data_IF_892557910534
#
_entry.id   IF_892557910534
#
_cell.length_a   1.000
_cell.length_b   1.000
_cell.length_c   1.000
_cell.angle_alpha   90.00
_cell.angle_beta   90.00
_cell.angle_gamma   90.00
#
_symmetry.space_group_name_H-M   'P 1'
#
loop_
_entity.id
_entity.type
_entity.pdbx_description
1 polymer ?
#
# COMPACT_ATOMS: atom_id res chain seq x y z
N UNK A 1 -21.65 0.83 19.78
CA UNK A 1 -21.49 1.94 19.15
C UNK A 1 -20.19 2.20 18.22
N UNK A 2 -20.30 2.73 16.90
CA UNK A 2 -19.34 3.04 16.42
C UNK A 2 -18.32 4.43 17.09
N UNK A 3 -17.05 4.17 17.01
CA UNK A 3 -16.43 5.39 17.29
C UNK A 3 -16.20 6.09 16.43
N UNK A 4 -16.83 7.29 16.43
CA UNK A 4 -16.59 8.91 15.91
C UNK A 4 -15.22 9.26 15.30
N UNK A 5 -14.74 8.42 14.15
CA UNK A 5 -13.59 8.54 13.64
C UNK A 5 -13.41 9.81 12.91
N UNK A 6 -12.69 10.71 12.78
CA UNK A 6 -12.16 12.13 12.39
C UNK A 6 -11.18 11.65 10.92
N UNK A 7 -11.18 12.25 9.80
CA UNK A 7 -10.43 12.23 8.72
C UNK A 7 -9.42 13.64 8.65
N UNK A 8 -8.16 13.04 8.38
CA UNK A 8 -7.23 14.86 7.79
C UNK A 8 -6.77 14.36 6.41
N UNK A 9 -7.05 15.14 5.71
CA UNK A 9 -6.02 14.80 4.49
C UNK A 9 -5.29 15.87 4.10
N UNK A 10 -4.28 15.51 3.05
CA UNK A 10 -3.37 16.71 2.47
C UNK A 10 -4.46 17.42 1.69
N UNK A 11 -3.58 19.16 2.16
CA UNK A 11 -3.88 20.23 1.21
C UNK A 11 -3.58 20.57 0.07
N UNK A 12 -4.39 21.42 -1.14
CA UNK A 12 -3.49 21.71 -2.07
C UNK A 12 -2.30 22.56 -2.10
N UNK A 13 -1.74 22.35 -2.68
CA UNK A 13 0.35 23.10 -2.01
C UNK A 13 -0.10 24.24 -2.28
N UNK A 14 -0.79 25.15 -3.41
CA UNK A 14 -1.05 26.60 -3.40
C UNK A 14 -1.90 27.18 -2.33
N UNK A 15 -2.99 26.10 -1.86
CA UNK A 15 -3.95 26.56 -1.09
C UNK A 15 -4.16 25.78 0.32
N UNK A 16 -3.80 26.42 1.23
CA UNK A 16 -4.12 25.32 2.86
C UNK A 16 -5.34 25.11 3.08
N UNK A 17 -6.32 26.20 2.33
CA UNK A 17 -7.65 25.95 2.83
C UNK A 17 -8.49 25.13 1.63
N UNK A 18 -8.21 24.61 1.26
CA UNK A 18 -8.08 23.12 0.09
C UNK A 18 -7.75 22.32 -0.02
N UNK A 19 -8.48 21.12 -0.22
CA UNK A 19 -8.07 19.88 -0.29
C UNK A 19 -7.08 19.43 -1.40
N UNK A 20 -5.96 18.62 -1.46
CA UNK A 20 -5.42 18.21 -2.62
C UNK A 20 -6.29 17.46 -4.16
N UNK A 21 -6.05 17.59 -4.91
CA UNK A 21 -7.15 17.72 -6.04
C UNK A 21 -7.10 16.25 -6.16
N UNK A 22 -5.93 15.36 -6.20
CA UNK A 22 -6.28 13.60 -5.99
C UNK A 22 -7.38 13.28 -4.75
N UNK A 23 -7.49 13.65 -4.10
CA UNK A 23 -8.17 13.57 -2.62
C UNK A 23 -9.37 14.26 -2.80
N UNK A 24 -9.71 14.79 -3.78
CA UNK A 24 -11.25 15.77 -3.81
C UNK A 24 -12.35 14.39 -3.02
N UNK A 25 -12.82 13.83 -4.09
CA UNK A 25 -13.55 13.15 -4.05
C UNK A 25 -14.20 12.09 -2.33
N UNK A 26 -12.24 11.88 -2.43
CA UNK A 26 -12.38 11.47 -0.96
C UNK A 26 -12.76 12.30 0.02
N UNK A 27 -12.20 13.82 0.14
CA UNK A 27 -12.77 14.39 1.32
C UNK A 27 -14.33 15.03 1.19
N UNK A 28 -15.04 15.33 -0.08
CA UNK A 28 -16.44 15.84 0.03
C UNK A 28 -17.02 14.19 0.35
N UNK A 29 -16.73 13.07 0.53
CA UNK A 29 -17.36 11.30 0.47
C UNK A 29 -17.23 11.29 2.03
N UNK A 30 -16.55 11.96 2.69
CA UNK A 30 -15.97 11.94 4.30
C UNK A 30 -16.93 12.74 4.90
N UNK A 31 -16.88 13.83 4.28
CA UNK A 31 -17.19 15.25 5.09
C UNK A 31 -18.91 15.21 5.05
N UNK A 32 -19.37 14.01 4.84
CA UNK A 32 -20.71 13.54 4.65
C UNK A 32 -21.71 13.38 5.92
N UNK A 33 -20.58 12.54 7.16
CA UNK A 33 -20.93 12.20 8.37
C UNK A 33 -19.65 12.06 9.62
N UNK A 34 -18.36 12.86 8.55
CA UNK A 34 -17.15 12.79 9.46
C UNK A 34 -16.59 14.51 9.58
N UNK A 35 -15.96 14.16 11.06
CA UNK A 35 -14.99 15.43 10.86
C UNK A 35 -14.06 15.68 10.08
N UNK A 36 -13.38 17.12 9.67
CA UNK A 36 -12.45 16.19 7.92
C UNK A 36 -11.85 18.13 8.46
N UNK A 37 -10.68 17.60 8.76
CA UNK A 37 -9.18 18.61 8.56
C UNK A 37 -8.74 18.33 7.82
N UNK A 38 -7.75 19.53 7.62
CA UNK A 38 -6.59 19.61 6.28
C UNK A 38 -5.21 20.30 7.06
N UNK A 39 -4.53 19.03 6.51
CA UNK A 39 -2.93 19.69 6.65
C UNK A 39 -1.91 19.77 5.11
N UNK A 40 -1.04 20.96 5.49
CA UNK A 40 0.04 21.29 4.37
C UNK A 40 1.21 20.38 4.41
N UNK A 41 0.93 19.11 3.10
CA UNK A 41 2.32 18.13 3.19
C UNK A 41 4.02 19.00 3.18
N UNK A 42 3.73 20.45 2.52
CA UNK A 42 5.08 21.06 2.00
C UNK A 42 5.41 21.95 3.49
N UNK A 43 4.43 21.80 4.68
CA UNK A 43 4.91 22.25 5.76
C UNK A 43 5.41 21.41 6.64
N UNK A 44 5.00 20.47 6.59
CA UNK A 44 5.44 19.04 7.08
C UNK A 44 6.39 18.73 6.81
N UNK A 45 6.90 18.49 5.18
CA UNK A 45 8.63 18.64 5.19
C UNK A 45 9.64 19.27 5.85
N UNK A 46 8.98 20.57 5.84
CA UNK A 46 9.77 21.61 6.35
C UNK A 46 9.59 21.76 8.19
N UNK A 47 9.05 20.35 8.67
CA UNK A 47 8.98 20.43 10.11
C UNK A 47 8.29 21.25 10.77
N UNK A 48 7.23 21.77 10.53
CA UNK A 48 5.60 22.56 10.38
C UNK A 48 4.59 22.06 10.25
N UNK A 49 3.76 21.90 11.30
CA UNK A 49 2.32 21.49 10.85
C UNK A 49 1.45 22.56 10.95
N UNK A 50 0.93 22.97 10.00
CA UNK A 50 -0.02 23.35 9.64
C UNK A 50 -1.58 23.11 8.92
N UNK A 51 -2.25 23.33 10.24
CA UNK A 51 -4.21 22.56 10.00
C UNK A 51 -4.59 23.94 9.73
N UNK A 52 -6.18 22.97 8.89
CA UNK A 52 -7.38 23.76 8.61
C UNK A 52 -8.41 22.63 8.15
N UNK A 53 -9.56 23.42 8.09
CA UNK A 53 -10.89 22.84 8.21
C UNK A 53 -11.18 22.98 9.54
N UNK A 54 -11.73 21.69 9.67
CA UNK A 54 -12.57 21.52 11.04
C UNK A 54 -11.89 21.35 11.91
N UNK A 55 -12.08 21.88 13.10
CA UNK A 55 -11.10 21.34 14.78
C UNK A 55 -11.67 20.17 15.60
N UNK A 56 -10.71 19.12 14.84
CA UNK A 56 -10.78 17.63 15.04
C UNK A 56 -9.74 17.34 16.85
N UNK A 57 -10.49 16.23 17.04
CA UNK A 57 -9.31 15.56 18.58
C UNK A 57 -9.73 13.95 18.40
N UNK A 58 -8.81 13.47 18.98
CA UNK A 58 -8.89 11.86 19.31
C UNK A 58 -8.47 10.97 18.21
N UNK A 59 -9.09 10.11 17.92
CA UNK A 59 -8.93 8.81 17.18
C UNK A 59 -8.95 9.55 15.26
N UNK A 60 -8.17 9.42 14.04
CA UNK A 60 -8.25 9.83 13.36
C UNK A 60 -7.60 9.62 11.89
N UNK A 61 -7.74 8.90 11.26
CA UNK A 61 -7.75 8.58 10.16
C UNK A 61 -6.86 9.43 8.90
N UNK A 62 -5.54 9.28 8.66
CA UNK A 62 -5.34 10.18 7.51
C UNK A 62 -5.29 9.52 6.36
N UNK A 63 -5.93 9.99 5.37
CA UNK A 63 -6.01 10.12 4.04
C UNK A 63 -4.90 10.94 3.22
N UNK A 64 -3.90 10.27 2.22
CA UNK A 64 -3.23 11.54 1.67
C UNK A 64 -1.88 10.62 0.95
N UNK A 65 -0.74 10.95 0.43
CA UNK A 65 0.40 10.53 0.04
C UNK A 65 1.40 10.04 1.28
N UNK A 66 1.83 8.68 0.80
CA UNK A 66 3.06 8.12 0.79
C UNK A 66 3.76 8.69 1.77
N UNK A 67 4.13 8.37 2.89
CA UNK A 67 5.07 8.76 3.68
C UNK A 67 6.65 8.09 4.03
N UNK A 68 7.46 8.45 4.11
CA UNK A 68 8.21 7.69 4.82
C UNK A 68 8.16 7.39 6.49
N UNK A 69 8.62 6.26 6.91
CA UNK A 69 8.55 5.92 8.26
C UNK A 69 9.27 6.78 9.42
N UNK A 70 9.90 8.31 9.22
CA UNK A 70 10.51 9.07 10.08
C UNK A 70 9.82 10.18 9.86
N UNK A 71 9.18 10.43 8.70
CA UNK A 71 8.24 11.38 8.28
C UNK A 71 6.79 11.45 8.93
N UNK A 72 6.30 10.09 8.56
CA UNK A 72 4.86 9.90 9.71
C UNK A 72 5.22 9.78 11.17
N UNK A 73 6.49 9.35 11.50
CA UNK A 73 6.61 9.35 12.81
C UNK A 73 6.61 11.01 13.53
N UNK A 74 7.15 11.58 12.90
CA UNK A 74 7.34 13.23 13.08
C UNK A 74 5.70 13.98 13.12
N UNK A 75 4.67 13.54 12.25
CA UNK A 75 3.51 13.59 11.68
C UNK A 75 2.73 13.50 12.70
N UNK A 76 3.11 12.18 12.98
CA UNK A 76 2.18 11.48 14.42
C UNK A 76 2.45 12.02 15.73
N UNK A 77 3.63 12.18 16.02
CA UNK A 77 4.20 13.03 17.48
C UNK A 77 3.31 14.35 17.30
N UNK A 78 3.48 15.36 16.29
CA UNK A 78 3.12 16.68 15.72
C UNK A 78 1.63 17.06 15.83
N UNK A 79 0.60 15.94 15.84
CA UNK A 79 -0.92 15.88 15.82
C UNK A 79 -1.41 14.95 17.06
N UNK A 80 -0.38 14.62 17.60
CA UNK A 80 -0.60 13.89 19.42
C UNK A 80 -0.60 14.90 19.83
N UNK A 81 0.72 16.67 19.76
CA UNK A 81 0.88 17.41 21.09
C UNK A 81 -0.66 17.96 20.35
N UNK A 82 -1.66 17.96 19.89
CA UNK A 82 -2.75 18.55 19.50
C UNK A 82 -3.99 17.91 19.60
N UNK A 83 -3.75 16.34 20.32
CA UNK A 83 -4.77 15.73 21.29
C UNK A 83 -5.35 15.06 19.52
N UNK A 84 -5.08 14.82 18.58
CA UNK A 84 -5.45 14.14 17.59
C UNK A 84 -4.42 13.07 17.68
N UNK A 85 -5.05 11.71 17.74
CA UNK A 85 -4.07 10.37 17.43
C UNK A 85 -4.49 9.49 16.19
N UNK A 86 -3.32 9.58 15.29
CA UNK A 86 -3.71 9.08 13.83
C UNK A 86 -3.89 7.08 14.67
N UNK A 87 -4.98 6.69 13.44
CA UNK A 87 -5.38 5.25 13.91
C UNK A 87 -4.31 4.52 13.84
N UNK A 88 -3.18 4.42 13.21
CA UNK A 88 -1.98 3.62 13.41
C UNK A 88 -0.80 4.05 13.98
N UNK A 89 0.13 3.30 14.76
CA UNK A 89 1.04 3.88 15.15
C UNK A 89 2.03 4.10 14.50
N UNK A 90 2.99 5.03 14.46
CA UNK A 90 4.30 4.70 13.81
C UNK A 90 5.34 3.46 13.67
N UNK A 91 4.89 2.59 14.51
CA UNK A 91 5.77 1.20 14.05
C UNK A 91 4.46 0.20 13.54
N UNK A 92 2.78 0.71 13.35
CA UNK A 92 2.50 -0.22 12.87
C UNK A 92 2.42 0.33 11.61
N UNK A 93 2.42 1.78 11.18
CA UNK A 93 2.51 2.30 9.59
C UNK A 93 4.12 1.84 9.38
N UNK A 94 5.13 2.02 9.78
CA UNK A 94 5.92 0.92 9.23
C UNK A 94 6.17 -0.27 9.29
N UNK A 95 5.49 -1.25 10.11
CA UNK A 95 5.14 -2.13 9.50
C UNK A 95 4.24 -2.96 8.25
N UNK A 96 3.35 -2.39 8.57
CA UNK A 96 2.33 -2.62 7.19
C UNK A 96 2.98 -1.72 5.51
N UNK A 97 3.46 -0.91 6.03
CA UNK A 97 3.73 0.35 4.72
C UNK A 97 4.93 -0.51 4.17
N UNK A 98 5.98 -0.99 4.66
CA UNK A 98 7.06 -1.90 4.29
C UNK A 98 7.01 -3.35 4.47
N UNK A 99 7.73 -4.23 3.04
CA UNK A 99 7.22 -5.10 2.59
C UNK A 99 8.15 -6.12 4.27
N UNK A 100 9.56 -6.15 4.19
CA UNK A 100 10.06 -6.71 5.31
C UNK A 100 9.50 -6.80 6.79
N UNK A 101 8.39 -5.73 7.44
CA UNK A 101 7.89 -5.57 8.30
C UNK A 101 6.87 -6.74 8.81
N UNK A 102 5.77 -7.00 7.54
CA UNK A 102 4.86 -7.98 7.48
C UNK A 102 5.04 -9.35 6.73
N UNK A 103 6.32 -9.43 5.58
CA UNK A 103 6.40 -10.90 5.34
C UNK A 103 6.45 -11.96 6.04
N UNK A 104 6.94 -11.96 7.07
CA UNK A 104 7.33 -12.97 8.25
C UNK A 104 5.76 -13.50 8.57
N UNK A 105 5.20 -12.64 9.13
CA UNK A 105 3.66 -12.74 9.50
C UNK A 105 2.94 -13.85 8.86
N UNK A 106 3.30 -13.41 6.99
CA UNK A 106 2.61 -13.93 5.93
C UNK A 106 3.61 -14.67 5.24
N UNK A 107 4.99 -15.09 5.23
CA UNK A 107 5.64 -15.79 4.38
C UNK A 107 4.76 -16.99 3.94
N UNK A 108 3.63 -17.59 4.60
CA UNK A 108 3.26 -18.71 3.58
C UNK A 108 2.03 -19.02 2.58
N UNK A 109 1.63 -17.90 3.03
CA UNK A 109 0.88 -17.19 1.91
C UNK A 109 0.65 -16.25 1.25
N UNK A 110 2.49 -15.58 0.94
CA UNK A 110 2.54 -14.63 -0.33
C UNK A 110 3.54 -15.31 -0.75
N UNK A 111 4.22 -14.38 -1.95
CA UNK A 111 5.16 -15.11 -2.95
C UNK A 111 6.57 -14.56 -1.96
N UNK A 112 7.34 -15.72 -2.12
CA UNK A 112 8.61 -16.09 -1.70
C UNK A 112 9.55 -14.97 -1.64
N UNK A 113 10.34 -14.06 -1.12
CA UNK A 113 10.69 -12.87 -1.29
C UNK A 113 12.14 -12.63 -0.79
N UNK A 114 13.08 -12.03 -0.98
CA UNK A 114 14.37 -11.88 -0.34
C UNK A 114 14.66 -10.54 -0.37
N UNK A 115 15.50 -9.68 0.60
CA UNK A 115 16.25 -8.50 0.13
C UNK A 115 17.41 -7.91 1.01
N UNK A 116 18.00 -6.93 0.09
CA UNK A 116 19.04 -6.46 0.72
C UNK A 116 18.52 -5.14 1.47
N UNK A 117 19.49 -4.45 2.42
CA UNK A 117 19.01 -3.12 2.81
C UNK A 117 20.26 -2.23 1.88
N UNK A 118 20.84 -2.37 1.74
CA UNK A 118 21.94 -2.10 0.69
C UNK A 118 21.65 -1.72 -0.66
N UNK A 119 21.65 -0.52 -0.85
CA UNK A 119 21.19 -0.04 -2.63
C UNK A 119 22.16 -0.63 -3.60
N UNK A 120 23.48 -0.84 -2.95
CA UNK A 120 24.79 -1.18 -4.06
C UNK A 120 23.83 -2.64 -4.67
N UNK A 121 24.46 -2.87 -5.96
CA UNK A 121 24.04 -3.68 -7.13
C UNK A 121 25.01 -5.27 -6.31
N UNK A 122 25.79 -5.27 -6.19
CA UNK A 122 26.93 -6.25 -6.07
C UNK A 122 26.50 -7.02 -4.96
N UNK A 123 25.93 -6.23 -3.91
CA UNK A 123 24.85 -7.15 -2.66
C UNK A 123 23.47 -7.46 -3.00
N UNK A 124 22.52 -6.96 -4.20
CA UNK A 124 21.71 -7.40 -4.31
C UNK A 124 21.75 -8.12 -5.04
N UNK A 125 23.10 -8.69 -6.24
CA UNK A 125 23.21 -9.44 -7.37
C UNK A 125 24.26 -10.99 -6.42
N UNK A 126 24.07 -11.07 -4.75
CA UNK A 126 24.37 -11.87 -4.32
C UNK A 126 23.58 -12.54 -3.58
N UNK A 127 22.05 -12.01 -3.59
CA UNK A 127 20.77 -12.51 -3.27
C UNK A 127 20.04 -13.41 -4.57
N UNK A 128 20.72 -13.43 -5.87
CA UNK A 128 20.52 -14.26 -6.65
C UNK A 128 21.08 -15.54 -6.94
N UNK A 129 22.04 -15.93 -6.09
CA UNK A 129 22.57 -17.14 -6.22
C UNK A 129 22.47 -18.27 -5.86
N UNK A 130 21.23 -18.15 -5.05
CA UNK A 130 20.25 -19.75 -5.00
C UNK A 130 18.70 -19.44 -5.39
N UNK A 131 18.81 -18.27 -6.19
CA UNK A 131 17.22 -18.25 -6.64
C UNK A 131 16.85 -18.80 -8.06
N UNK A 132 16.03 -19.14 -8.51
CA UNK A 132 15.35 -20.10 -9.72
C UNK A 132 14.12 -19.50 -9.83
N UNK A 133 13.75 -19.07 -11.43
CA UNK A 133 12.76 -18.78 -12.00
C UNK A 133 12.51 -17.55 -11.97
N UNK A 134 11.71 -16.95 -12.24
CA UNK A 134 10.95 -15.38 -12.59
C UNK A 134 10.94 -14.84 -11.31
N UNK A 135 11.16 -13.59 -11.47
CA UNK A 135 11.13 -12.72 -9.75
C UNK A 135 11.03 -11.16 -10.78
N UNK A 136 10.08 -10.20 -9.81
CA UNK A 136 10.51 -9.35 -9.99
C UNK A 136 10.92 -8.35 -8.54
N UNK A 137 11.54 -7.12 -9.36
CA UNK A 137 12.17 -6.19 -8.86
C UNK A 137 11.74 -5.12 -8.24
N UNK A 138 11.39 -4.93 -6.96
CA UNK A 138 10.61 -4.00 -6.06
C UNK A 138 11.67 -3.12 -5.17
N UNK A 139 11.33 -1.90 -4.46
CA UNK A 139 12.12 -1.84 -3.49
C UNK A 139 11.00 -1.72 -1.96
N UNK A 140 10.78 -1.85 -0.71
CA UNK A 140 10.58 -2.20 -0.15
C UNK A 140 9.05 -1.85 0.02
N UNK A 141 7.95 -0.73 -1.03
CA UNK A 141 7.00 -0.14 -1.14
C UNK A 141 6.53 -0.61 -2.53
N UNK A 142 7.65 0.04 -3.74
CA UNK A 142 7.29 0.38 -4.99
C UNK A 142 7.87 -0.56 -5.82
N UNK A 143 7.28 -1.28 -6.93
CA UNK A 143 8.19 -1.95 -8.13
C UNK A 143 7.75 -0.60 -9.15
N UNK A 144 8.35 -1.03 -10.53
CA UNK A 144 8.64 0.08 -11.81
C UNK A 144 7.15 -1.00 -12.57
N UNK A 145 6.45 -1.34 -12.26
CA UNK A 145 5.73 -2.13 -13.17
C UNK A 145 5.23 -1.69 -14.07
N UNK A 146 5.39 0.12 -14.89
CA UNK A 146 4.90 0.39 -15.82
C UNK A 146 6.56 0.70 -17.31
N UNK A 147 7.47 0.18 -16.51
CA UNK A 147 8.91 0.05 -16.78
C UNK A 147 8.63 -2.34 -16.73
N UNK A 148 7.89 -2.60 -17.17
CA UNK A 148 7.58 -4.52 -17.30
C UNK A 148 9.26 -4.61 -17.44
N UNK A 149 9.12 -4.68 -18.04
CA UNK A 149 10.47 -5.73 -18.88
C UNK A 149 12.25 -5.00 -18.67
N UNK A 150 12.31 -3.79 -18.08
CA UNK A 150 13.09 -2.83 -18.43
C UNK A 150 13.56 -2.82 -17.08
N UNK A 151 12.51 -2.74 -15.68
CA UNK A 151 13.06 -2.46 -14.61
C UNK A 151 12.00 -2.74 -13.31
N UNK A 152 11.31 -3.79 -13.96
CA UNK A 152 10.77 -4.92 -12.69
C UNK A 152 10.84 -6.07 -12.96
N UNK A 153 10.22 -6.97 -13.96
CA UNK A 153 10.37 -8.63 -14.57
C UNK A 153 11.50 -9.05 -14.80
N UNK A 154 12.20 -9.73 -13.81
CA UNK A 154 13.50 -10.74 -14.53
C UNK A 154 12.83 -12.06 -14.93
N UNK A 155 12.96 -12.51 -16.25
CA UNK A 155 12.03 -13.40 -16.84
C UNK A 155 12.85 -14.95 -16.12
N UNK A 156 14.04 -14.95 -16.06
CA UNK A 156 15.19 -15.86 -15.50
C UNK A 156 16.35 -15.23 -14.65
N UNK A 157 15.63 -15.57 -13.21
CA UNK A 157 16.67 -14.86 -12.31
C UNK A 157 18.25 -15.82 -12.30
N UNK A 158 19.05 -16.95 -13.08
CA UNK A 158 19.74 -17.64 -13.40
C UNK A 158 20.66 -17.07 -14.44
N UNK A 159 20.25 -16.30 -15.49
CA UNK A 159 20.40 -15.72 -16.81
C UNK A 159 21.02 -13.92 -15.92
N UNK A 160 22.37 -14.44 -15.43
CA UNK A 160 22.76 -13.20 -14.30
C UNK A 160 22.96 -12.28 -15.04
N UNK A 161 23.37 -12.33 -16.47
CA UNK A 161 23.60 -11.00 -16.80
C UNK A 161 22.18 -9.98 -17.22
N UNK A 162 20.99 -10.46 -17.71
CA UNK A 162 19.76 -10.23 -17.68
C UNK A 162 19.05 -10.00 -16.15
N UNK A 163 19.45 -10.29 -15.15
CA UNK A 163 18.96 -10.00 -13.42
C UNK A 163 20.18 -8.79 -13.74
N UNK A 164 21.30 -9.03 -13.61
CA UNK A 164 21.75 -8.00 -13.30
C UNK A 164 21.55 -6.33 -13.75
N UNK A 165 21.23 -6.39 -15.23
CA UNK A 165 20.58 -5.45 -16.19
C UNK A 165 19.27 -4.75 -15.77
N UNK A 166 18.79 -5.74 -15.01
CA UNK A 166 17.05 -4.53 -14.76
C UNK A 166 17.09 -4.63 -13.64
N UNK A 167 18.00 -4.88 -12.36
CA UNK A 167 18.27 -4.73 -10.98
C UNK A 167 18.71 -3.21 -10.83
N UNK A 168 19.87 -3.06 -12.15
CA UNK A 168 20.44 -2.04 -12.26
C UNK A 168 19.65 -0.60 -13.01
N UNK A 169 19.42 -0.95 -13.71
CA UNK A 169 17.97 -0.27 -14.09
C UNK A 169 17.22 0.53 -13.20
N UNK A 170 16.51 -1.16 -12.00
CA UNK A 170 15.38 -0.15 -11.28
C UNK A 170 16.01 0.36 -10.02
N UNK A 171 17.31 -0.23 -9.48
CA UNK A 171 17.84 0.84 -8.86
C UNK A 171 18.31 2.51 -9.71
N UNK A 172 18.69 2.00 -10.45
CA UNK A 172 19.33 3.49 -11.24
C UNK A 172 18.22 4.49 -10.94
N UNK A 173 16.84 4.33 -11.70
CA UNK A 173 15.71 4.59 -11.89
C UNK A 173 15.04 4.82 -11.19
N UNK A 174 14.67 4.54 -9.94
CA UNK A 174 14.25 4.41 -8.62
C UNK A 174 15.13 5.53 -8.15
N UNK A 175 16.23 5.60 -7.35
CA UNK A 175 17.49 7.11 -7.29
C UNK A 175 16.89 7.34 -6.02
N UNK A 176 16.52 8.62 -5.58
CA UNK A 176 16.62 8.92 -4.27
C UNK A 176 15.10 8.46 -3.36
N UNK A 177 13.61 8.35 -5.05
CA UNK A 177 13.21 7.32 -4.27
C UNK A 177 12.88 6.14 -4.32
N UNK A 178 14.00 5.56 -3.72
CA UNK A 178 14.20 3.86 -3.22
C UNK A 178 13.87 4.25 -2.18
N UNK A 179 12.83 3.24 -1.58
CA UNK A 179 12.51 3.50 -0.08
C UNK A 179 12.89 2.11 0.35
N UNK A 180 13.56 2.10 1.25
CA UNK A 180 14.38 0.81 2.13
C UNK A 180 15.42 0.52 1.42
N UNK A 181 15.39 -1.29 0.86
CA UNK A 181 16.35 -1.78 0.48
C UNK A 181 15.41 -2.39 -1.10
N UNK A 182 16.44 -3.07 -1.76
CA UNK A 182 15.83 -3.70 -2.91
C UNK A 182 15.49 -5.30 -2.49
N UNK A 183 14.18 -5.22 -2.97
CA UNK A 183 13.40 -6.90 -2.74
C UNK A 183 13.65 -7.36 -4.23
N UNK A 184 13.73 -8.57 -3.90
CA UNK A 184 13.49 -9.94 -4.85
C UNK A 184 12.21 -10.49 -4.69
N UNK A 185 11.41 -10.75 -5.39
CA UNK A 185 10.01 -11.03 -4.85
C UNK A 185 9.39 -12.41 -5.99
N UNK A 186 9.26 -13.63 -6.00
CA UNK A 186 9.45 -14.50 -6.77
C UNK A 186 7.85 -13.92 -7.66
N UNK A 187 8.07 -14.28 -8.92
CA UNK A 187 7.07 -14.02 -9.66
C UNK A 187 6.04 -15.41 -9.64
N UNK A 188 4.65 -14.99 -9.69
CA UNK A 188 3.38 -16.34 -9.13
C UNK A 188 2.92 -15.75 -10.94
N UNK A 189 2.46 -17.37 -10.57
CA UNK A 189 1.74 -18.21 -11.92
C UNK A 189 0.15 -17.38 -11.35
N UNK A 190 -0.44 -15.93 -11.80
CA UNK A 190 -1.88 -15.91 -11.69
C UNK A 190 -2.92 -15.90 -12.91
N UNK A 191 -4.36 -15.78 -12.19
CA UNK A 191 -4.96 -16.10 -13.22
C UNK A 191 -5.28 -14.74 -13.68
N UNK A 192 -4.34 -14.72 -15.18
CA UNK A 192 -4.54 -13.57 -16.05
C UNK A 192 -6.29 -12.94 -16.44
N UNK A 193 -6.52 -12.00 -16.68
CA UNK A 193 -7.41 -11.49 -17.24
C UNK A 193 -6.93 -10.43 -18.17
N UNK A 194 -6.28 -10.10 -18.95
CA UNK A 194 -5.60 -8.61 -19.52
C UNK A 194 -4.53 -8.22 -19.38
N UNK A 195 -3.70 -7.54 -20.41
CA UNK A 195 -2.73 -6.86 -20.04
C UNK A 195 -2.85 -5.79 -20.54
N UNK A 196 -1.94 -5.20 -19.13
CA UNK A 196 -1.91 -3.36 -19.64
C UNK A 196 -1.57 -2.72 -20.69
N UNK A 197 -2.45 -1.80 -20.97
CA UNK A 197 -2.18 -1.49 -22.81
C UNK A 197 -0.73 -0.85 -23.12
N UNK A 198 0.14 -0.20 -21.90
CA UNK A 198 1.53 0.63 -22.19
C UNK A 198 2.41 -0.30 -21.44
N UNK A 199 2.66 -1.26 -20.56
CA UNK A 199 3.66 -2.16 -20.11
C UNK A 199 3.89 -3.34 -20.47
N UNK A 200 2.70 -3.78 -21.27
CA UNK A 200 2.43 -5.51 -21.16
C UNK A 200 2.45 -6.31 -20.13
N UNK A 201 2.53 -5.63 -19.05
CA UNK A 201 2.36 -6.48 -17.78
C UNK A 201 1.07 -6.85 -17.62
N UNK A 202 1.18 -8.62 -17.38
CA UNK A 202 -0.20 -9.30 -17.20
C UNK A 202 -0.78 -8.67 -16.28
N UNK A 203 -2.15 -8.56 -16.63
CA UNK A 203 -3.00 -7.96 -15.46
C UNK A 203 -3.82 -9.14 -14.66
N UNK A 204 -3.97 -9.73 -13.68
CA UNK A 204 -4.62 -10.66 -12.40
C UNK A 204 -5.89 -10.28 -12.06
N UNK A 205 -6.78 -11.22 -11.64
CA UNK A 205 -7.86 -11.19 -10.70
C UNK A 205 -6.91 -10.93 -10.11
N UNK A 206 -7.17 -9.68 -9.04
CA UNK A 206 -6.57 -9.26 -7.94
C UNK A 206 -7.83 -8.77 -7.03
N UNK A 207 -7.67 -8.35 -5.77
CA UNK A 207 -9.03 -7.76 -4.80
C UNK A 207 -8.17 -6.87 -4.35
N UNK A 208 -8.69 -5.68 -3.82
CA UNK A 208 -8.80 -4.92 -2.48
C UNK A 208 -9.25 -5.09 -1.13
N UNK A 209 -8.44 -4.95 -0.18
CA UNK A 209 -9.53 -5.34 0.90
C UNK A 209 -8.81 -4.59 2.11
N UNK A 210 -9.90 -3.50 2.79
CA UNK A 210 -9.33 -2.69 3.99
C UNK A 210 -9.97 -3.69 5.15
N UNK A 211 -8.94 -3.42 5.93
CA UNK A 211 -9.36 -4.07 7.05
C UNK A 211 -8.85 -2.90 8.28
N UNK A 212 -10.13 -2.80 8.74
CA UNK A 212 -10.17 -2.05 10.04
C UNK A 212 -10.75 -2.23 11.59
N UNK A 213 -9.79 -2.31 12.72
CA UNK A 213 -9.39 -2.58 13.92
C UNK A 213 -9.86 -4.46 13.63
N UNK A 214 -9.30 -5.17 12.76
CA UNK A 214 -9.05 -6.47 12.70
C UNK A 214 -10.07 -7.34 11.89
N UNK A 215 -10.96 -6.41 11.19
CA UNK A 215 -12.28 -7.01 10.80
C UNK A 215 -11.95 -6.47 9.22
N UNK A 216 -12.88 -6.95 8.29
CA UNK A 216 -12.66 -6.33 6.63
C UNK A 216 -14.02 -5.45 6.75
N UNK A 217 -13.18 -4.17 6.24
CA UNK A 217 -13.87 -2.89 6.49
C UNK A 217 -14.80 -2.76 4.88
N UNK A 218 -14.00 -3.60 3.88
CA UNK A 218 -14.88 -3.22 2.50
C UNK A 218 -13.91 -4.15 1.62
N UNK A 219 -14.17 -5.01 0.79
CA UNK A 219 -13.73 -5.17 -0.24
C UNK A 219 -14.27 -5.18 -1.97
N UNK A 220 -13.17 -5.25 -2.38
CA UNK A 220 -13.17 -4.92 -4.07
C UNK A 220 -12.66 -5.43 -5.07
N UNK A 221 -12.79 -5.73 -6.64
CA UNK A 221 -11.87 -5.76 -7.42
C UNK A 221 -10.96 -4.56 -7.15
N UNK A 222 -9.80 -5.33 -7.38
CA UNK A 222 -8.62 -4.04 -7.99
C UNK A 222 -8.53 -3.41 -9.21
N UNK A 223 -8.90 -4.13 -10.05
CA UNK A 223 -8.86 -3.42 -11.43
C UNK A 223 -9.79 -3.30 -12.56
N UNK A 224 -10.92 -3.95 -11.97
CA UNK A 224 -12.50 -3.61 -12.79
C UNK A 224 -13.50 -3.54 -11.97
N UNK A 225 -13.98 -2.25 -12.28
CA UNK A 225 -15.16 -1.55 -11.24
C UNK A 225 -16.41 -2.65 -11.75
N UNK A 226 -16.69 -2.88 -13.14
CA UNK A 226 -18.02 -3.68 -13.51
C UNK A 226 -18.37 -5.59 -13.41
N UNK A 227 -17.04 -5.38 -12.63
CA UNK A 227 -16.92 -6.94 -12.12
C UNK A 227 -17.43 -7.46 -11.18
N UNK A 228 -18.23 -8.44 -10.64
CA UNK A 228 -18.21 -8.50 -9.06
C UNK A 228 -17.27 -9.28 -8.75
N UNK A 229 -17.15 -9.07 -7.28
CA UNK A 229 -16.16 -9.49 -6.63
C UNK A 229 -16.65 -11.15 -6.60
N UNK A 230 -15.96 -11.86 -6.97
CA UNK A 230 -15.90 -13.27 -6.75
C UNK A 230 -14.66 -14.43 -5.85
N UNK A 231 -15.27 -13.96 -4.47
CA UNK A 231 -14.90 -14.35 -3.74
C UNK A 231 -16.02 -15.49 -2.60
N UNK A 232 -15.73 -16.98 -2.76
CA UNK A 232 -16.30 -17.83 -2.18
C UNK A 232 -16.34 -17.76 -0.53
N UNK A 233 -17.58 -18.46 0.28
CA UNK A 233 -17.74 -18.16 1.74
C UNK A 233 -16.28 -18.64 1.95
N UNK A 234 -16.03 -19.92 1.85
CA UNK A 234 -14.83 -20.26 2.57
C UNK A 234 -13.58 -19.26 2.12
N UNK A 235 -13.42 -18.81 1.34
CA UNK A 235 -12.00 -17.65 0.94
C UNK A 235 -12.38 -16.46 1.64
N UNK A 236 -13.52 -15.86 2.10
CA UNK A 236 -14.31 -14.73 2.65
C UNK A 236 -14.26 -15.33 4.57
N UNK A 237 -13.95 -15.95 5.02
CA UNK A 237 -13.59 -16.70 6.07
C UNK A 237 -11.65 -17.21 6.47
N UNK A 238 -11.27 -17.04 5.37
CA UNK A 238 -9.57 -17.24 5.35
C UNK A 238 -9.25 -15.61 5.12
N UNK A 239 -9.88 -14.55 4.73
CA UNK A 239 -9.91 -13.43 4.53
C UNK A 239 -10.00 -12.88 5.83
N UNK A 240 -10.60 -13.12 6.38
CA UNK A 240 -11.36 -13.04 8.11
C UNK A 240 -10.42 -13.56 9.14
N UNK A 241 -9.62 -14.70 8.80
CA UNK A 241 -8.44 -15.16 9.56
C UNK A 241 -7.60 -14.07 9.40
N UNK A 242 -6.98 -13.56 8.36
CA UNK A 242 -6.05 -12.80 7.76
C UNK A 242 -5.99 -11.28 8.71
N UNK A 243 -7.22 -10.85 8.20
CA UNK A 243 -7.78 -9.54 9.13
C UNK A 243 -7.35 -9.52 10.65
N UNK A 244 -8.01 -11.02 11.46
CA UNK A 244 -7.69 -11.24 12.75
C UNK A 244 -6.21 -11.42 13.16
N UNK A 245 -5.46 -11.42 12.43
CA UNK A 245 -4.01 -11.59 12.33
C UNK A 245 -3.33 -10.16 12.49
N UNK A 246 -3.87 -9.34 11.54
CA UNK A 246 -3.34 -7.72 11.21
C UNK A 246 -3.77 -7.13 12.70
N UNK A 247 -2.21 -6.88 13.23
CA UNK A 247 -2.15 -5.94 14.46
C UNK A 247 -2.47 -4.35 14.72
N UNK A 248 -2.88 -3.96 13.71
CA UNK A 248 -3.24 -2.50 13.12
C UNK A 248 -4.37 -2.21 13.28
N UNK A 249 -4.60 -0.70 13.15
CA UNK A 249 -5.93 -0.63 13.16
C UNK A 249 -6.43 -0.24 11.58
N UNK A 250 -5.46 0.20 11.28
CA UNK A 250 -6.48 0.63 9.96
C UNK A 250 -5.31 -0.09 8.12
N UNK A 251 -5.36 -0.93 7.96
CA UNK A 251 -4.54 -1.85 6.87
C UNK A 251 -4.91 -2.23 5.29
N UNK A 252 -4.74 -2.20 4.49
CA UNK A 252 -4.63 -2.92 3.34
C UNK A 252 -4.19 -4.16 2.85
N UNK A 253 -5.16 -5.00 2.01
CA UNK A 253 -4.40 -6.51 1.82
C UNK A 253 -5.07 -6.39 0.52
N UNK A 254 -4.03 -6.92 -0.69
CA UNK A 254 -4.02 -6.97 -2.19
C UNK A 254 -4.00 -8.26 -2.34
N UNK A 255 -4.58 -8.74 -2.48
CA UNK A 255 -5.12 -10.73 -2.97
C UNK A 255 -4.76 -10.91 -4.52
N UNK A 256 -4.47 -11.75 -4.69
CA UNK A 256 -4.63 -12.14 -6.09
C UNK A 256 -4.66 -13.99 -5.95
N UNK A 257 -5.37 -13.89 -7.28
CA UNK A 257 -5.99 -15.64 -7.28
C UNK A 257 -4.70 -15.78 -8.62
N UNK A 258 -4.51 -17.30 -7.87
CA UNK A 258 -3.47 -17.65 -8.98
C UNK A 258 -4.06 -18.95 -10.00
N UNK A 259 -3.28 -19.31 -10.79
CA UNK A 259 -3.87 -20.41 -12.02
C UNK A 259 -4.28 -21.43 -11.44
N UNK A 260 -3.78 -22.34 -10.39
CA UNK A 260 -4.65 -22.76 -9.55
C UNK A 260 -6.08 -22.77 -8.84
N UNK A 261 -6.73 -21.48 -8.71
CA UNK A 261 -7.53 -21.08 -8.49
C UNK A 261 -7.36 -20.67 -7.02
N UNK A 262 -6.32 -20.47 -6.20
CA UNK A 262 -6.59 -20.54 -4.85
C UNK A 262 -5.83 -18.78 -4.43
N UNK A 263 -6.17 -18.45 -3.97
CA UNK A 263 -5.74 -16.90 -3.12
C UNK A 263 -4.52 -17.15 -2.60
N UNK A 264 -3.40 -15.84 -2.99
CA UNK A 264 -2.71 -15.57 -2.20
C UNK A 264 -2.38 -13.65 -2.00
N UNK A 265 -1.56 -13.62 -0.99
CA UNK A 265 -1.68 -12.08 -0.51
C UNK A 265 -0.21 -11.59 -1.55
N UNK A 266 -0.89 -10.44 -2.21
CA UNK A 266 0.34 -9.92 -3.23
C UNK A 266 1.35 -9.16 -2.53
N UNK A 267 -0.04 -8.44 -1.90
CA UNK A 267 0.87 -6.78 -0.89
C UNK A 267 -0.30 -6.46 0.49
N UNK A 268 0.49 -5.28 1.15
CA UNK A 268 0.03 -5.25 2.56
C UNK A 268 0.41 -3.81 2.45
N UNK A 269 0.15 -2.83 2.94
CA UNK A 269 -0.10 -1.58 3.10
C UNK A 269 -0.61 -0.64 4.25
N UNK A 270 0.09 0.26 4.62
CA UNK A 270 -1.11 1.22 5.64
C UNK A 270 -2.54 1.55 5.07
N UNK A 271 -3.62 1.41 5.35
CA UNK A 271 -4.80 1.86 5.01
C UNK A 271 -4.94 3.01 4.61
N UNK A 272 -4.00 3.96 5.41
CA UNK A 272 -4.32 5.83 5.60
C UNK A 272 -3.40 6.36 4.15
N UNK A 273 -2.55 5.66 3.20
CA UNK A 273 -2.05 6.02 2.07
C UNK A 273 -2.00 4.78 1.16
N UNK A 274 -3.24 4.16 1.39
CA UNK A 274 -3.58 3.18 0.15
C UNK A 274 -4.75 3.49 -0.92
N UNK A 275 -4.43 3.83 -1.83
CA UNK A 275 -5.62 4.36 -2.48
C UNK A 275 -6.90 3.21 -2.85
N UNK A 276 -7.84 4.28 -2.72
CA UNK A 276 -9.35 3.34 -3.23
C UNK A 276 -9.17 2.43 -3.99
N UNK A 277 -8.88 2.74 -5.06
CA UNK A 277 -8.71 1.81 -6.58
C UNK A 277 -10.06 2.01 -7.25
N UNK A 278 -11.31 0.95 -7.30
CA UNK A 278 -12.18 0.92 -7.75
C UNK A 278 -13.80 0.86 -7.11
N UNK A 279 -12.89 1.04 -5.60
CA UNK A 279 -13.84 1.20 -4.49
C UNK A 279 -14.33 2.90 -4.95
N UNK A 280 -15.50 2.63 -4.87
CA UNK A 280 -16.23 4.21 -5.03
C UNK A 280 -16.43 4.77 -3.12
N UNK A 281 -15.69 6.08 -3.52
CA UNK A 281 -15.45 7.20 -1.97
C UNK A 281 -16.58 6.46 -0.79
N UNK A 282 -18.07 7.53 -1.75
CA UNK A 282 -19.33 7.35 -0.89
C UNK A 282 -19.08 6.16 -0.27
N UNK A 283 -19.04 5.30 -0.31
CA UNK A 283 -18.80 3.67 -0.27
C UNK A 283 -18.03 3.19 0.74
N UNK A 284 -16.99 3.54 0.20
CA UNK A 284 -15.68 3.41 0.89
C UNK A 284 -16.16 4.22 2.50
N UNK A 285 -16.46 5.34 3.00
CA UNK A 285 -16.90 6.08 3.77
C UNK A 285 -18.02 5.71 5.06
N UNK A 286 -18.77 5.51 3.95
CA UNK A 286 -19.95 4.76 4.44
C UNK A 286 -19.74 3.73 5.72
N UNK A 287 -18.91 2.75 5.19
CA UNK A 287 -18.26 1.52 5.94
C UNK A 287 -18.16 1.73 7.18
N UNK A 288 -17.56 2.89 7.37
CA UNK A 288 -17.51 3.67 9.18
C UNK A 288 -17.98 3.90 9.81
N UNK A 289 -19.45 4.23 9.72
CA UNK A 289 -20.27 4.38 10.17
C UNK A 289 -21.35 3.19 10.71
N UNK A 290 -20.88 1.47 10.72
CA UNK A 290 -21.43 0.42 11.02
C UNK A 290 -20.54 -0.18 12.54
#
# INVERSE_FOLDING_TARGET
MGENVNFIFCSHPLDKKKVDEDYFEEYQAAGLNHACALFSYEDLERGKLSLSGEDIKGITIYRGWMMSPHMYENFYNMLLEREIQLINSPKEYAKYHLLPGWYKDFERITPFSVWSESKNIDDVLKLTDNLEGAFIVKDYVKSRKHEWYDACFIKNIEDKAEAARIIENFITRQGESLEGGVVLRKFESLKCIGKHKDSGMPISEEYRIFVFNCKILIADNYWNKDKEVNISEDEYNWIESIASKVGSGFVTVDLARKADGSLIIMEMGDGQVSGLQQIEAYRFYKAFEN
#
